data_IF_361811118317
#
_entry.id   IF_361811118317
#
_cell.length_a   1.000
_cell.length_b   1.000
_cell.length_c   1.000
_cell.angle_alpha   90.00
_cell.angle_beta   90.00
_cell.angle_gamma   90.00
#
_symmetry.space_group_name_H-M   'P 1'
#
loop_
_entity.id
_entity.type
_entity.pdbx_description
1 polymer ?
#
# COMPACT_ATOMS: atom_id res chain seq x y z
N UNK A 1 -21.39 2.67 2.04
CA UNK A 1 -19.90 4.11 1.57
C UNK A 1 -19.56 3.02 0.61
N UNK A 2 -19.03 4.12 -0.36
CA UNK A 2 -18.62 3.25 -1.60
C UNK A 2 -16.99 2.41 -1.39
N UNK A 3 -16.38 1.82 -1.72
CA UNK A 3 -14.91 1.33 -1.60
C UNK A 3 -14.29 1.14 -3.27
N UNK A 4 -12.74 1.68 -2.84
CA UNK A 4 -11.68 1.37 -4.49
C UNK A 4 -10.79 0.69 -4.04
N UNK A 5 -10.10 -0.22 -5.22
CA UNK A 5 -9.19 -0.33 -5.04
C UNK A 5 -8.19 0.53 -5.52
N UNK A 6 -6.63 0.78 -4.12
CA UNK A 6 -5.86 1.54 -4.60
C UNK A 6 -5.03 0.94 -5.70
N UNK A 7 -4.18 1.97 -6.56
CA UNK A 7 -3.59 1.47 -7.74
C UNK A 7 -2.36 2.24 -7.78
N UNK A 8 -1.28 2.00 -7.79
CA UNK A 8 -0.06 2.78 -8.21
C UNK A 8 -0.46 3.10 -9.85
N UNK A 9 -0.12 4.13 -10.01
CA UNK A 9 0.21 4.71 -11.65
C UNK A 9 1.21 5.20 -12.43
N UNK A 10 2.36 4.49 -11.55
CA UNK A 10 3.68 5.09 -11.69
C UNK A 10 4.20 5.21 -13.02
N UNK A 11 3.49 3.99 -13.72
CA UNK A 11 3.68 3.38 -15.36
C UNK A 11 3.49 4.76 -16.13
N UNK A 12 2.35 5.45 -15.45
CA UNK A 12 2.11 6.64 -16.42
C UNK A 12 2.82 8.12 -16.17
N UNK A 13 3.47 8.07 -14.86
CA UNK A 13 4.09 8.99 -14.26
C UNK A 13 5.97 9.03 -14.45
N UNK A 14 6.27 8.40 -15.69
CA UNK A 14 7.46 8.29 -16.29
C UNK A 14 8.35 9.43 -15.98
N UNK A 15 8.55 10.31 -15.57
CA UNK A 15 9.16 11.31 -15.11
C UNK A 15 9.50 10.93 -13.23
N UNK A 16 8.74 10.41 -12.84
CA UNK A 16 8.84 10.91 -11.77
C UNK A 16 10.49 10.13 -10.61
N UNK A 17 10.57 10.41 -9.91
CA UNK A 17 11.97 9.79 -9.12
C UNK A 17 12.30 8.69 -8.75
N UNK A 18 12.39 7.45 -8.91
CA UNK A 18 12.42 6.42 -8.68
C UNK A 18 13.29 5.98 -7.08
N UNK A 19 12.37 5.66 -6.25
CA UNK A 19 13.06 5.17 -5.07
C UNK A 19 13.26 3.92 -5.25
N UNK A 20 14.23 3.33 -4.95
CA UNK A 20 15.10 1.74 -5.60
C UNK A 20 14.99 1.15 -4.42
N UNK A 21 16.23 0.94 -3.16
CA UNK A 21 16.05 -0.01 -1.78
C UNK A 21 16.68 1.09 -0.63
N UNK A 22 16.06 0.37 0.40
CA UNK A 22 16.87 0.81 1.74
C UNK A 22 18.23 0.25 1.59
N UNK A 23 18.86 1.40 2.37
CA UNK A 23 20.41 0.81 2.19
C UNK A 23 20.62 0.44 4.08
N UNK A 24 19.75 0.89 5.11
CA UNK A 24 20.04 1.44 6.39
C UNK A 24 18.95 -0.24 7.34
N UNK A 25 17.98 -0.63 6.10
CA UNK A 25 17.11 -1.59 7.01
C UNK A 25 16.90 -2.94 5.46
N UNK A 26 17.32 -4.04 6.52
CA UNK A 26 17.02 -5.27 5.72
C UNK A 26 15.59 -5.19 5.14
N UNK A 27 16.01 -6.01 3.61
CA UNK A 27 14.87 -6.32 3.06
C UNK A 27 13.87 -6.73 3.68
N UNK A 28 14.10 -8.14 4.71
CA UNK A 28 12.95 -8.50 5.36
C UNK A 28 12.62 -7.89 6.18
N UNK A 29 13.16 -6.81 7.27
CA UNK A 29 12.12 -6.11 7.65
C UNK A 29 11.34 -5.10 7.07
N UNK A 30 11.48 -4.90 5.96
CA UNK A 30 11.00 -3.72 5.18
C UNK A 30 9.00 -4.37 4.32
N UNK A 31 9.55 -5.44 4.49
CA UNK A 31 8.45 -6.74 3.88
C UNK A 31 7.48 -6.89 4.93
N UNK A 32 7.69 -6.56 6.37
CA UNK A 32 6.60 -6.93 7.85
C UNK A 32 6.02 -5.50 7.81
N UNK A 33 6.35 -4.71 6.68
CA UNK A 33 5.61 -3.57 6.98
C UNK A 33 4.34 -4.00 5.98
N UNK A 34 4.41 -4.37 4.96
CA UNK A 34 2.91 -4.87 4.31
C UNK A 34 2.55 -6.15 5.11
N UNK A 35 2.90 -6.52 6.31
CA UNK A 35 2.34 -7.70 6.79
C UNK A 35 1.19 -7.38 8.38
N UNK A 36 0.64 -7.82 9.19
CA UNK A 36 0.36 -7.81 10.44
C UNK A 36 1.79 -7.97 11.77
N UNK A 37 2.64 -8.34 10.69
CA UNK A 37 3.85 -8.42 11.79
C UNK A 37 4.41 -6.82 12.51
N UNK A 38 4.91 -7.06 13.03
CA UNK A 38 5.70 -5.94 13.71
C UNK A 38 7.39 -6.13 12.64
N UNK A 39 7.00 -4.65 12.48
CA UNK A 39 8.84 -4.34 11.80
C UNK A 39 9.49 -3.57 12.93
N UNK A 40 10.76 -4.48 12.64
CA UNK A 40 11.59 -3.79 14.00
C UNK A 40 13.02 -2.54 12.77
N UNK A 41 12.47 -1.25 12.97
CA UNK A 41 12.77 -0.20 12.28
C UNK A 41 13.47 1.21 13.38
N UNK A 42 14.20 0.38 13.88
CA UNK A 42 15.48 1.18 14.81
C UNK A 42 15.74 2.14 14.48
N UNK A 43 16.52 1.94 13.31
CA UNK A 43 17.38 2.50 12.47
C UNK A 43 16.73 3.76 11.26
N UNK A 44 15.71 4.46 12.56
CA UNK A 44 14.96 6.06 11.75
C UNK A 44 15.79 6.91 11.85
N UNK A 45 16.15 7.50 10.59
CA UNK A 45 15.87 7.90 9.23
C UNK A 45 15.59 6.18 8.81
N UNK A 46 15.05 6.11 7.64
CA UNK A 46 15.33 5.12 6.88
C UNK A 46 15.67 5.48 5.70
N UNK A 47 17.13 5.26 5.42
CA UNK A 47 17.73 5.87 4.24
C UNK A 47 17.18 5.40 3.09
N UNK A 48 17.09 5.81 2.09
CA UNK A 48 16.99 5.20 0.64
C UNK A 48 17.66 5.52 -0.22
N UNK A 49 18.02 4.56 -1.42
CA UNK A 49 18.77 4.58 -2.65
C UNK A 49 17.44 5.19 -3.83
N UNK A 50 17.46 6.42 -4.06
CA UNK A 50 17.09 6.89 -5.21
C UNK A 50 17.55 6.70 -7.40
N UNK A 51 17.10 7.02 -7.88
CA UNK A 51 17.63 6.80 -9.29
C UNK A 51 16.90 7.89 -9.80
N UNK A 52 17.40 9.08 -10.74
CA UNK A 52 16.53 10.13 -11.41
C UNK A 52 16.72 9.95 -13.08
N UNK A 53 17.17 8.65 -13.33
CA UNK A 53 17.17 8.23 -14.79
C UNK A 53 15.91 8.51 -15.18
N UNK A 54 14.89 7.96 -14.79
CA UNK A 54 13.71 8.17 -15.43
C UNK A 54 13.16 9.65 -15.26
N UNK A 55 13.38 10.20 -14.36
CA UNK A 55 13.17 11.46 -14.29
C UNK A 55 13.24 11.77 -12.62
N UNK A 56 12.63 13.42 -12.07
CA UNK A 56 13.05 14.17 -11.16
C UNK A 56 11.37 14.51 -10.50
N UNK A 57 10.93 14.00 -11.54
CA UNK A 57 9.16 14.44 -10.40
C UNK A 57 9.27 13.88 -8.79
N UNK A 58 8.19 14.95 -8.23
CA UNK A 58 8.27 14.16 -7.02
C UNK A 58 6.69 14.00 -6.93
N UNK A 59 6.94 12.47 -6.90
CA UNK A 59 5.00 12.10 -6.14
C UNK A 59 4.46 12.69 -4.88
N UNK A 60 3.56 12.72 -4.75
CA UNK A 60 3.09 12.21 -3.28
C UNK A 60 2.50 10.92 -2.99
N UNK A 61 2.48 10.00 -3.69
CA UNK A 61 2.69 8.56 -3.43
C UNK A 61 3.83 7.77 -4.80
N UNK A 62 4.57 7.11 -4.36
CA UNK A 62 5.39 6.26 -4.42
C UNK A 62 5.71 5.23 -4.39
N UNK A 63 5.94 3.75 -4.96
CA UNK A 63 6.18 2.41 -4.75
C UNK A 63 7.86 2.87 -4.93
N UNK A 64 8.31 1.80 -3.93
CA UNK A 64 10.13 1.55 -3.96
C UNK A 64 9.79 0.07 -5.09
N UNK A 65 11.13 -0.19 -6.04
CA UNK A 65 11.25 -1.39 -6.68
C UNK A 65 11.06 -2.66 -5.42
N UNK A 66 11.26 -2.22 -4.55
CA UNK A 66 10.85 -3.67 -3.53
C UNK A 66 9.46 -3.48 -2.50
N UNK A 67 8.44 -2.75 -3.06
CA UNK A 67 7.13 -2.60 -2.94
C UNK A 67 6.81 -2.14 -1.57
N UNK A 68 7.74 -0.83 -0.98
CA UNK A 68 7.59 0.32 -0.40
C UNK A 68 7.20 0.72 -0.56
N UNK A 69 5.83 1.65 0.27
CA UNK A 69 4.84 2.32 -0.10
C UNK A 69 5.63 3.78 0.33
N UNK A 70 6.30 4.93 0.06
CA UNK A 70 6.34 6.00 0.21
C UNK A 70 6.00 6.90 -0.17
N UNK A 71 5.22 7.93 0.44
CA UNK A 71 4.40 9.12 0.42
C UNK A 71 5.06 10.71 0.87
N UNK A 72 4.57 11.54 0.43
CA UNK A 72 4.99 13.02 0.86
C UNK A 72 4.60 13.52 2.17
N UNK A 73 5.38 14.78 2.68
CA UNK A 73 4.98 15.49 3.68
C UNK A 73 3.25 15.82 3.72
N UNK A 74 2.71 16.40 2.27
CA UNK A 74 1.35 16.79 1.54
C UNK A 74 0.62 15.37 2.43
N UNK A 75 1.12 14.39 1.64
CA UNK A 75 -0.14 13.04 1.85
C UNK A 75 -0.11 12.86 3.35
N UNK A 76 0.91 12.65 3.99
CA UNK A 76 0.86 12.65 5.59
C UNK A 76 0.42 13.41 6.18
N UNK A 77 0.21 14.93 6.09
CA UNK A 77 -0.61 15.93 6.58
C UNK A 77 -2.04 15.55 6.93
N UNK A 78 -2.80 15.03 5.61
CA UNK A 78 -4.23 14.80 4.77
C UNK A 78 -4.07 13.75 5.32
N UNK A 79 -3.58 12.65 5.58
CA UNK A 79 -3.99 11.18 6.18
C UNK A 79 -3.82 10.24 8.24
N UNK A 80 -2.94 11.71 8.60
CA UNK A 80 -2.03 11.59 9.98
C UNK A 80 -3.17 10.78 10.88
N UNK A 81 -4.34 11.26 10.78
CA UNK A 81 -5.52 10.31 11.39
C UNK A 81 -6.12 9.21 10.88
N UNK A 82 -5.60 8.66 9.79
CA UNK A 82 -6.11 7.38 9.23
C UNK A 82 -5.06 6.05 10.37
N UNK A 83 -5.37 5.16 10.13
CA UNK A 83 -4.95 3.95 10.77
C UNK A 83 -3.45 3.66 10.16
N UNK A 84 -2.51 4.44 9.81
CA UNK A 84 -1.13 4.59 9.04
C UNK A 84 -0.41 5.00 10.31
N UNK A 85 0.97 4.28 10.30
CA UNK A 85 2.15 4.90 10.87
C UNK A 85 3.02 5.67 9.31
N UNK A 86 3.98 6.09 9.85
CA UNK A 86 4.74 7.47 9.32
C UNK A 86 5.98 6.90 9.83
N UNK A 87 7.00 5.96 8.15
CA UNK A 87 8.36 6.29 9.27
C UNK A 87 9.28 7.19 8.16
N UNK A 88 9.67 8.37 8.98
CA UNK A 88 10.93 9.37 8.74
C UNK A 88 11.94 8.37 6.95
N UNK A 89 11.93 9.22 5.78
CA UNK A 89 12.89 8.63 5.41
C UNK A 89 14.16 9.73 5.12
N UNK A 90 14.92 8.99 4.34
CA UNK A 90 15.93 10.28 4.28
C UNK A 90 16.56 9.72 2.40
N UNK A 91 16.97 10.23 1.90
CA UNK A 91 17.93 9.68 0.20
C UNK A 91 19.07 10.15 0.60
N UNK A 92 19.55 8.98 -0.16
CA UNK A 92 21.29 8.87 -0.49
C UNK A 92 21.33 9.95 -1.44
N UNK A 93 22.09 10.89 -1.34
CA UNK A 93 22.84 11.42 -2.21
C UNK A 93 21.98 12.41 -3.26
N UNK A 94 20.76 12.35 -2.59
CA UNK A 94 19.68 13.18 -3.42
C UNK A 94 18.26 14.11 -2.80
N UNK A 95 18.27 15.09 -2.78
CA UNK A 95 17.66 16.16 -1.55
C UNK A 95 16.39 16.51 -2.51
N UNK A 96 15.39 16.39 -2.12
CA UNK A 96 13.64 16.27 -2.80
C UNK A 96 13.10 17.92 -1.91
N UNK A 97 11.95 18.35 -2.58
CA UNK A 97 11.53 19.75 -2.41
C UNK A 97 10.77 19.51 -0.90
N UNK A 98 10.37 18.22 -1.05
CA UNK A 98 9.31 17.48 0.32
C UNK A 98 9.82 16.62 1.14
N UNK A 99 9.65 16.62 2.10
CA UNK A 99 10.00 15.37 2.87
C UNK A 99 9.22 14.34 2.56
N UNK A 100 9.59 12.91 3.03
CA UNK A 100 9.11 11.62 2.63
C UNK A 100 8.97 10.54 3.89
N UNK A 101 8.31 9.63 3.74
CA UNK A 101 7.71 9.16 4.58
C UNK A 101 7.36 7.96 4.28
N UNK A 102 7.57 6.42 4.60
CA UNK A 102 7.52 5.28 4.51
C UNK A 102 6.16 4.81 4.92
N UNK A 103 5.07 4.40 4.39
CA UNK A 103 3.75 4.16 5.58
C UNK A 103 3.56 2.62 5.79
N UNK A 104 3.25 2.15 6.86
CA UNK A 104 2.55 0.72 7.12
C UNK A 104 1.10 0.97 7.39
N UNK A 105 0.08 0.26 6.81
CA UNK A 105 -1.17 -0.12 7.10
C UNK A 105 -1.33 -1.00 8.03
N UNK A 106 -2.02 0.19 9.34
CA UNK A 106 -2.57 -1.11 10.80
C UNK A 106 -3.51 -2.18 10.40
N UNK A 107 -4.35 -1.81 9.07
CA UNK A 107 -5.82 -2.25 9.08
C UNK A 107 -5.84 -3.17 8.35
N UNK A 108 -5.76 -4.58 8.58
CA UNK A 108 -6.03 -6.00 7.67
C UNK A 108 -7.15 -6.94 7.27
N UNK A 109 -8.57 -6.79 6.38
CA UNK A 109 -9.66 -7.07 7.18
C UNK A 109 -9.94 -8.47 6.18
N UNK A 110 -10.86 -8.98 6.73
CA UNK A 110 -11.41 -10.39 6.07
C UNK A 110 -12.91 -10.04 5.65
N UNK A 111 -12.54 -9.29 4.95
CA UNK A 111 -13.58 -8.77 4.34
C UNK A 111 -14.42 -9.27 2.77
N UNK A 112 -13.61 -10.39 2.44
CA UNK A 112 -13.88 -10.49 0.64
C UNK A 112 -15.15 -11.34 0.92
N UNK A 113 -16.19 -11.02 -0.04
CA UNK A 113 -17.23 -12.01 -0.31
C UNK A 113 -16.88 -13.21 -1.25
N UNK A 114 -16.16 -14.34 -0.15
CA UNK A 114 -16.03 -15.00 -1.46
C UNK A 114 -16.61 -15.97 -2.35
N UNK A 115 -18.16 -16.03 -2.36
CA UNK A 115 -19.14 -16.46 -3.10
C UNK A 115 -19.00 -15.89 -4.63
N UNK A 116 -18.92 -14.76 -4.43
CA UNK A 116 -19.00 -13.77 -5.68
C UNK A 116 -17.99 -13.45 -6.26
N UNK A 117 -16.60 -13.59 -5.38
CA UNK A 117 -15.38 -12.90 -5.93
C UNK A 117 -14.70 -14.08 -6.38
N UNK A 118 -14.08 -13.54 -7.53
CA UNK A 118 -13.49 -14.72 -8.77
C UNK A 118 -11.64 -15.02 -8.28
N UNK A 119 -11.90 -16.32 -6.96
CA UNK A 119 -10.86 -17.07 -6.60
C UNK A 119 -9.90 -17.78 -6.58
N UNK A 120 -8.44 -18.20 -6.52
CA UNK A 120 -8.12 -19.14 -6.56
C UNK A 120 -7.19 -19.09 -4.87
N UNK A 121 -7.02 -20.74 -4.63
CA UNK A 121 -6.46 -20.83 -3.20
C UNK A 121 -5.20 -21.30 -3.19
N UNK A 122 -3.75 -20.68 -2.29
CA UNK A 122 -3.01 -21.92 -2.29
C UNK A 122 -2.68 -23.05 -1.31
N UNK A 123 -2.93 -24.01 -1.81
CA UNK A 123 -3.15 -25.30 -1.79
C UNK A 123 -1.75 -26.50 -0.88
N UNK A 124 -1.61 -27.44 -0.56
CA UNK A 124 -0.63 -28.09 -0.27
C UNK A 124 0.78 -28.48 -0.71
N UNK A 125 -0.03 -28.65 -2.49
CA UNK A 125 0.97 -28.92 -3.61
C UNK A 125 1.61 -28.05 -4.20
N UNK A 126 0.81 -26.65 -3.85
CA UNK A 126 1.69 -25.73 -4.53
C UNK A 126 2.14 -24.39 -3.80
N UNK A 127 2.13 -24.91 -2.74
CA UNK A 127 2.92 -23.78 -1.40
C UNK A 127 3.83 -24.48 -0.58
N UNK A 128 4.50 -25.31 -1.73
CA UNK A 128 5.56 -26.78 -1.03
C UNK A 128 6.88 -25.01 -0.33
N UNK A 129 7.25 -24.12 -0.90
CA UNK A 129 7.78 -23.12 -0.42
C UNK A 129 7.65 -22.11 0.61
N UNK A 130 6.30 -22.38 0.59
CA UNK A 130 6.30 -21.48 2.09
C UNK A 130 4.40 -22.00 2.30
N UNK A 131 4.53 -22.70 3.77
CA UNK A 131 3.21 -23.44 4.02
C UNK A 131 2.17 -22.27 4.98
N UNK A 132 2.66 -21.21 5.05
CA UNK A 132 2.15 -20.64 5.64
C UNK A 132 0.81 -19.66 4.39
N UNK A 133 1.26 -19.92 3.27
CA UNK A 133 0.19 -19.20 2.15
C UNK A 133 -0.77 -20.76 1.90
N UNK A 134 -0.70 -21.65 2.33
CA UNK A 134 -2.21 -22.62 2.17
C UNK A 134 -3.45 -22.00 3.00
N UNK A 135 -4.19 -21.57 2.43
CA UNK A 135 -5.78 -21.28 2.67
C UNK A 135 -5.92 -19.44 1.94
N UNK A 136 -4.80 -19.32 2.11
CA UNK A 136 -4.83 -17.81 1.55
C UNK A 136 -5.00 -17.53 -0.20
N UNK A 137 -5.35 -16.24 -0.73
CA UNK A 137 -5.89 -16.39 -1.76
C UNK A 137 -4.40 -16.51 -2.72
N UNK A 138 -4.61 -17.21 -4.15
CA UNK A 138 -2.82 -17.32 -4.76
C UNK A 138 -3.62 -16.01 -6.00
N UNK A 139 -4.86 -16.01 -6.29
CA UNK A 139 -5.41 -14.98 -6.87
C UNK A 139 -6.46 -14.61 -7.12
N UNK A 140 -6.95 -13.44 -7.00
CA UNK A 140 -8.54 -12.48 -6.61
C UNK A 140 -8.86 -11.88 -8.27
N UNK A 141 -9.79 -11.64 -8.26
CA UNK A 141 -9.92 -10.51 -9.72
C UNK A 141 -11.66 -10.49 -8.94
N UNK A 142 -12.25 -8.93 -9.53
CA UNK A 142 -13.70 -8.76 -9.54
C UNK A 142 -14.28 -9.06 -8.09
N UNK A 143 -13.69 -8.14 -7.54
CA UNK A 143 -13.30 -7.62 -5.94
C UNK A 143 -15.11 -7.61 -5.02
N UNK A 144 -15.58 -8.79 -4.62
CA UNK A 144 -16.91 -8.09 -3.95
C UNK A 144 -16.31 -7.95 -2.57
N UNK A 145 -17.28 -7.14 -1.88
CA UNK A 145 -16.19 -7.05 -0.40
C UNK A 145 -17.90 -6.93 0.60
N UNK A 146 -17.75 -7.44 1.89
CA UNK A 146 -18.76 -7.25 2.40
C UNK A 146 -18.98 -5.78 3.30
N UNK A 147 -20.03 -4.76 3.29
CA UNK A 147 -20.05 -3.56 3.48
C UNK A 147 -19.92 -3.43 5.22
N UNK A 148 -20.86 -4.89 5.90
CA UNK A 148 -21.13 -4.52 7.47
C UNK A 148 -19.18 -4.94 7.80
N UNK A 149 -18.52 -5.29 7.50
CA UNK A 149 -17.07 -5.43 7.77
C UNK A 149 -16.43 -4.45 7.46
N UNK A 150 -16.62 -3.73 7.15
CA UNK A 150 -15.29 -2.50 6.54
C UNK A 150 -16.28 -0.67 6.82
N UNK A 151 -17.37 -1.12 7.53
CA UNK A 151 -17.91 -0.03 8.29
C UNK A 151 -16.94 0.91 9.07
N UNK A 152 -16.61 2.14 9.03
CA UNK A 152 -15.90 3.59 9.23
C UNK A 152 -14.55 3.34 8.86
N UNK A 153 -14.17 2.16 8.62
CA UNK A 153 -12.27 2.33 7.83
C UNK A 153 -11.97 2.83 6.34
N UNK A 154 -11.38 3.95 6.66
CA UNK A 154 -10.91 4.43 5.29
C UNK A 154 -9.76 4.04 4.41
N UNK A 155 -9.41 3.43 5.27
CA UNK A 155 -8.18 2.66 4.47
C UNK A 155 -7.68 0.87 5.07
N UNK A 156 -7.42 -0.23 3.71
CA UNK A 156 -6.83 -1.31 5.01
C UNK A 156 -6.41 -2.00 3.77
N UNK A 157 -5.80 -3.23 4.47
CA UNK A 157 -5.52 -4.16 3.23
C UNK A 157 -6.49 -5.48 3.35
N UNK A 158 -6.78 -6.49 2.19
CA UNK A 158 -6.85 -7.76 2.76
C UNK A 158 -6.06 -9.12 3.10
N UNK A 159 -6.88 -9.30 4.33
CA UNK A 159 -5.89 -10.17 5.53
C UNK A 159 -5.58 -11.36 4.69
N UNK A 160 -6.43 -11.78 3.75
CA UNK A 160 -6.29 -13.21 2.54
C UNK A 160 -5.23 -13.02 1.84
N UNK A 161 -4.91 -11.17 1.04
CA UNK A 161 -3.84 -11.41 0.14
C UNK A 161 -3.89 -9.68 0.32
N UNK A 162 -2.60 -9.09 1.45
CA UNK A 162 -2.47 -8.12 1.64
C UNK A 162 -1.72 -7.33 0.60
N UNK A 163 -1.27 -8.01 -1.00
CA UNK A 163 -0.68 -6.35 -1.72
C UNK A 163 -2.43 -5.75 -2.41
N UNK A 164 -3.25 -6.16 -1.51
CA UNK A 164 -4.29 -5.17 -2.30
C UNK A 164 -4.75 -4.62 -1.14
N UNK A 165 -4.82 -3.47 -1.41
CA UNK A 165 -5.41 -1.96 -0.54
C UNK A 165 -6.70 -1.43 -0.72
N UNK A 166 -7.82 -1.75 0.09
CA UNK A 166 -8.67 -0.70 -0.29
C UNK A 166 -9.04 0.25 0.47
N UNK A 167 -9.50 1.56 -0.02
CA UNK A 167 -10.01 2.58 0.70
C UNK A 167 -11.25 3.01 0.63
N UNK A 168 -11.80 3.50 1.42
CA UNK A 168 -13.20 4.51 1.54
C UNK A 168 -13.21 5.25 -0.17
N UNK A 169 -14.57 6.00 0.07
CA UNK A 169 -14.94 7.30 -1.16
C UNK A 169 -14.54 8.14 -0.28
N UNK A 170 -14.16 8.66 1.80
CA UNK A 170 -13.82 9.93 2.20
C UNK A 170 -12.41 10.23 1.88
N UNK A 171 -11.79 8.82 1.40
CA UNK A 171 -10.32 8.92 1.12
C UNK A 171 -9.94 9.30 -0.04
N UNK A 172 -10.60 8.79 -1.04
CA UNK A 172 -10.73 9.19 -2.65
C UNK A 172 -10.97 10.72 -2.84
N UNK A 173 -12.02 11.34 -1.96
CA UNK A 173 -12.58 12.40 -2.16
C UNK A 173 -11.32 13.61 -1.69
N UNK A 174 -10.63 13.15 -0.38
CA UNK A 174 -9.83 13.69 0.25
C UNK A 174 -8.61 14.00 -0.64
N UNK A 175 -8.28 13.00 -1.14
CA UNK A 175 -7.00 12.59 -2.11
C UNK A 175 -6.86 13.63 -3.36
N UNK A 176 -7.97 13.18 -4.11
CA UNK A 176 -8.64 14.45 -5.52
C UNK A 176 -8.54 15.77 -5.08
N UNK A 177 -9.08 16.48 -3.84
CA UNK A 177 -9.50 17.45 -3.27
C UNK A 177 -8.27 18.31 -2.83
N UNK A 178 -7.35 17.62 -2.35
CA UNK A 178 -5.74 18.40 -2.08
C UNK A 178 -4.82 17.78 -3.28
N UNK A 179 -5.44 17.53 -4.51
CA UNK A 179 -4.87 17.44 -5.87
C UNK A 179 -3.20 16.40 -5.60
N UNK A 180 -3.59 15.34 -4.63
CA UNK A 180 -2.89 14.57 -4.46
C UNK A 180 -2.24 13.47 -6.01
N UNK A 181 -0.96 13.08 -6.36
CA UNK A 181 -0.80 12.26 -7.43
C UNK A 181 -0.01 11.03 -7.25
N UNK A 182 0.03 10.18 -7.41
CA UNK A 182 0.86 8.50 -7.77
C UNK A 182 -0.11 7.48 -7.23
N UNK A 183 -1.12 7.95 -7.45
CA UNK A 183 -2.42 6.76 -7.25
C UNK A 183 -3.65 6.96 -8.00
N UNK A 184 -4.15 5.84 -8.53
CA UNK A 184 -5.58 5.83 -9.49
C UNK A 184 -6.33 4.90 -8.67
N UNK A 185 -7.85 4.69 -8.52
CA UNK A 185 -8.68 4.34 -7.77
C UNK A 185 -9.51 3.49 -8.67
N UNK A 186 -10.17 2.19 -8.84
CA UNK A 186 -10.85 0.71 -9.43
C UNK A 186 -11.86 0.94 -8.19
N UNK A 187 -13.51 0.85 -8.82
CA UNK A 187 -14.77 1.07 -7.84
C UNK A 187 -14.37 -0.52 -7.14
N UNK A 188 -14.93 -1.30 -6.07
CA UNK A 188 -15.33 -2.48 -5.96
C UNK A 188 -17.05 -2.64 -5.44
N UNK A 189 -17.22 -3.50 -5.82
CA UNK A 189 -18.56 -4.23 -5.52
C UNK A 189 -18.67 -4.60 -4.02
N UNK A 190 -19.79 -3.82 -3.78
CA UNK A 190 -20.21 -4.08 -2.15
C UNK A 190 -21.58 -5.06 -2.38
N UNK A 191 -21.41 -6.25 -1.45
CA UNK A 191 -22.60 -6.86 -1.26
C UNK A 191 -23.06 -7.20 0.23
N UNK A 192 -24.08 -7.03 0.30
CA UNK A 192 -24.73 -6.92 1.70
C UNK A 192 -24.86 -8.40 2.28
N UNK A 193 -24.61 -8.92 3.65
CA UNK A 193 -24.31 -10.26 4.36
C UNK A 193 -25.62 -11.09 3.63
#
# INVERSE_FOLDING_TARGET
MKYYQLIFNLSEESTAITFDHSINISSFELKKINSEEKADLSNTPILFKTDTKDGTKELDVNLSNHGSIIVSEKFKNIFQNEPLVFFPIELDNYSTYSKYYLIKIINFLDCVNETTTKLTYWTAENASFNKKLIGNYKTISNITIYEEKTKGINIFRLKKFTPIILVSQKFVDAFILNKCDGLKFIPVILSEQ
#
